data_IF_838556770527
#
_entry.id   IF_838556770527
#
_cell.length_a   1.000
_cell.length_b   1.000
_cell.length_c   1.000
_cell.angle_alpha   90.00
_cell.angle_beta   90.00
_cell.angle_gamma   90.00
#
_symmetry.space_group_name_H-M   'P 1'
#
loop_
_entity.id
_entity.type
_entity.pdbx_description
1 polymer ?
#
# COMPACT_ATOMS: atom_id res chain seq x y z
N UNK A 1 3.07 -12.35 -12.05
CA UNK A 1 4.28 -12.80 -12.03
C UNK A 1 4.50 -12.87 -10.37
N UNK A 2 5.17 -13.78 -9.51
CA UNK A 2 6.20 -13.53 -8.71
C UNK A 2 7.47 -12.82 -8.74
N UNK A 3 7.52 -11.91 -7.70
CA UNK A 3 8.93 -11.00 -7.62
C UNK A 3 9.28 -11.63 -6.38
N UNK A 4 8.67 -12.12 -5.08
CA UNK A 4 8.65 -13.03 -4.44
C UNK A 4 7.68 -14.01 -4.23
N UNK A 5 8.38 -15.25 -4.34
CA UNK A 5 7.48 -16.72 -4.07
C UNK A 5 6.77 -16.13 -2.65
N UNK A 6 5.17 -17.11 -2.17
CA UNK A 6 4.76 -17.16 -1.43
C UNK A 6 5.73 -18.40 -0.54
N UNK A 7 5.99 -18.49 0.76
CA UNK A 7 6.70 -19.36 1.76
C UNK A 7 5.77 -20.73 1.31
N UNK A 8 6.16 -22.06 1.83
CA UNK A 8 5.28 -23.08 1.52
C UNK A 8 4.53 -23.07 3.03
N UNK A 9 4.19 -22.35 3.64
CA UNK A 9 3.65 -21.71 4.75
C UNK A 9 3.56 -20.70 4.96
N UNK A 10 2.26 -20.20 4.76
CA UNK A 10 2.23 -18.37 5.15
C UNK A 10 2.55 -18.11 6.52
N UNK A 11 3.61 -17.86 6.78
CA UNK A 11 3.91 -17.49 8.20
C UNK A 11 2.68 -16.51 9.17
N UNK A 12 1.76 -17.15 9.52
CA UNK A 12 0.92 -17.15 10.97
C UNK A 12 1.77 -16.28 11.86
N UNK A 13 2.92 -17.37 12.04
CA UNK A 13 4.01 -16.47 12.90
C UNK A 13 4.66 -15.25 13.54
N UNK A 14 4.58 -14.31 11.85
CA UNK A 14 4.51 -13.27 11.88
C UNK A 14 3.83 -12.62 12.58
N UNK A 15 2.76 -12.31 13.66
CA UNK A 15 2.28 -11.95 14.20
C UNK A 15 2.36 -12.33 15.73
N UNK A 16 2.93 -13.19 16.31
CA UNK A 16 3.80 -13.64 17.59
C UNK A 16 4.70 -12.47 18.06
N UNK A 17 5.19 -11.55 17.59
CA UNK A 17 6.33 -10.52 17.84
C UNK A 17 5.97 -9.52 16.65
N UNK A 18 5.49 -8.29 17.69
CA UNK A 18 5.46 -6.73 16.77
C UNK A 18 6.42 -6.84 15.79
N UNK A 19 8.05 -6.83 16.28
CA UNK A 19 8.73 -6.57 15.52
C UNK A 19 8.89 -7.64 14.25
N UNK A 20 8.50 -8.89 13.82
CA UNK A 20 8.12 -10.05 12.89
C UNK A 20 7.28 -9.24 11.36
N UNK A 21 6.15 -8.83 12.18
CA UNK A 21 5.01 -7.88 11.35
C UNK A 21 6.11 -6.93 10.75
N UNK A 22 6.70 -6.09 11.05
CA UNK A 22 7.58 -4.64 10.86
C UNK A 22 8.25 -4.78 9.57
N UNK A 23 9.25 -5.95 9.41
CA UNK A 23 10.06 -6.00 8.41
C UNK A 23 10.08 -7.26 7.96
N UNK A 24 8.84 -8.07 7.59
CA UNK A 24 9.08 -9.21 6.79
C UNK A 24 7.64 -8.95 5.85
N UNK A 25 8.37 -9.59 4.39
CA UNK A 25 7.24 -9.87 3.48
C UNK A 25 7.48 -11.26 2.78
N UNK A 26 6.12 -11.72 3.24
CA UNK A 26 5.84 -13.44 2.60
C UNK A 26 5.67 -13.53 0.95
N UNK A 27 5.64 -11.95 0.49
CA UNK A 27 5.38 -12.57 -1.25
C UNK A 27 4.98 -11.29 -1.28
N UNK A 28 5.32 -10.85 -2.61
CA UNK A 28 5.47 -9.95 -4.11
C UNK A 28 4.72 -10.50 -5.02
N UNK A 29 3.86 -9.97 -5.90
CA UNK A 29 2.90 -10.52 -6.97
C UNK A 29 3.27 -9.14 -7.79
N UNK A 30 3.39 -8.65 -9.24
CA UNK A 30 3.40 -7.79 -9.88
C UNK A 30 2.19 -8.83 -10.95
N UNK A 31 1.32 -8.17 -11.64
CA UNK A 31 0.78 -8.21 -13.31
C UNK A 31 0.46 -6.62 -13.85
N UNK A 32 0.97 -6.51 -14.95
CA UNK A 32 1.09 -4.73 -15.36
C UNK A 32 1.60 -4.28 -14.22
N UNK A 33 0.56 -3.42 -14.24
CA UNK A 33 0.76 -1.78 -13.12
C UNK A 33 0.09 -2.06 -11.66
N UNK A 34 -0.88 -3.40 -11.43
CA UNK A 34 -0.91 -3.93 -10.53
C UNK A 34 -0.10 -4.77 -9.66
N UNK A 35 0.50 -4.34 -8.12
CA UNK A 35 1.27 -4.83 -6.86
C UNK A 35 0.16 -5.52 -6.02
N UNK A 36 0.57 -6.71 -5.46
CA UNK A 36 0.05 -7.73 -4.75
C UNK A 36 0.78 -7.95 -3.49
N UNK A 37 0.48 -7.81 -2.64
CA UNK A 37 1.39 -8.26 -1.20
C UNK A 37 0.80 -8.50 -0.02
N UNK A 38 1.63 -8.66 1.14
CA UNK A 38 0.89 -9.18 2.12
C UNK A 38 0.72 -8.27 3.36
N UNK A 39 1.41 -7.23 3.19
CA UNK A 39 1.42 -5.72 4.20
C UNK A 39 2.13 -5.17 3.57
N UNK A 40 2.27 -3.76 3.50
CA UNK A 40 2.33 -2.21 2.78
C UNK A 40 4.22 -2.22 2.49
N UNK A 41 5.21 -3.53 3.41
CA UNK A 41 6.43 -3.47 3.18
C UNK A 41 7.03 -3.32 1.81
N UNK A 42 5.97 -3.74 1.08
CA UNK A 42 6.93 -3.69 -0.61
C UNK A 42 5.58 -2.74 -1.44
N UNK A 43 5.01 -1.78 -0.60
CA UNK A 43 4.89 -1.04 -2.03
C UNK A 43 5.85 0.01 -2.34
N UNK A 44 6.12 0.47 -1.40
CA UNK A 44 7.65 1.80 -1.94
C UNK A 44 8.38 1.02 -2.55
N UNK A 45 8.57 -0.38 -3.02
CA UNK A 45 9.45 -0.97 -3.96
C UNK A 45 8.91 -1.07 -5.16
N UNK A 46 7.50 -1.22 -5.20
CA UNK A 46 6.30 -1.31 -6.45
C UNK A 46 6.78 -0.24 -6.76
N UNK A 47 6.74 1.00 -6.07
CA UNK A 47 6.68 2.27 -6.96
C UNK A 47 8.24 2.51 -7.44
N UNK A 48 8.99 2.36 -7.25
CA UNK A 48 10.49 2.27 -7.66
C UNK A 48 10.80 1.32 -8.90
N UNK A 49 9.98 -0.28 -8.99
CA UNK A 49 10.03 -1.19 -9.90
C UNK A 49 9.05 -0.57 -10.97
N UNK A 50 8.72 0.02 -11.14
CA UNK A 50 7.78 0.65 -12.13
C UNK A 50 7.39 2.31 -12.29
N UNK A 51 7.76 2.91 -11.67
CA UNK A 51 7.51 4.68 -11.67
C UNK A 51 8.50 5.87 -12.23
N UNK A 52 8.95 6.10 -13.07
CA UNK A 52 10.14 7.21 -13.44
C UNK A 52 9.80 7.87 -12.30
N UNK A 53 11.66 7.72 -11.99
CA UNK A 53 12.22 9.31 -11.03
C UNK A 53 11.96 10.66 -10.96
N UNK A 54 11.92 10.98 -12.39
CA UNK A 54 11.68 12.61 -13.17
C UNK A 54 10.45 13.02 -13.50
N UNK A 55 9.17 12.16 -13.09
CA UNK A 55 7.70 12.31 -13.22
C UNK A 55 7.37 12.54 -11.86
N UNK A 56 5.75 13.26 -11.86
CA UNK A 56 5.30 13.54 -10.62
C UNK A 56 3.86 12.92 -10.88
N UNK A 57 3.22 12.83 -9.84
CA UNK A 57 2.03 11.44 -9.61
C UNK A 57 1.53 12.43 -8.47
N UNK A 58 0.25 12.40 -8.57
CA UNK A 58 -1.25 12.04 -7.15
C UNK A 58 -0.81 11.07 -6.66
N UNK A 59 -1.29 10.63 -5.25
CA UNK A 59 -1.00 9.85 -4.68
C UNK A 59 -2.48 9.75 -3.80
N UNK A 60 -2.91 8.13 -3.74
CA UNK A 60 -4.52 7.99 -2.98
C UNK A 60 -3.82 6.98 -1.83
N UNK A 61 -4.21 7.08 -0.72
CA UNK A 61 -3.80 6.12 0.42
C UNK A 61 -4.88 5.31 1.06
N UNK A 62 -5.25 4.13 1.24
CA UNK A 62 -6.65 3.50 1.55
C UNK A 62 -6.35 2.95 2.48
N UNK A 63 -6.45 2.96 3.61
CA UNK A 63 -5.78 1.92 4.89
C UNK A 63 -6.28 2.43 6.21
N UNK A 64 -6.59 1.62 7.22
CA UNK A 64 -7.02 2.10 8.15
C UNK A 64 -6.41 3.09 9.31
N UNK A 65 -4.76 2.75 9.06
CA UNK A 65 -3.87 3.35 9.08
C UNK A 65 -3.12 4.50 8.00
N UNK A 66 -2.11 5.43 8.95
CA UNK A 66 -1.67 6.54 7.95
C UNK A 66 -0.30 6.51 7.20
N UNK A 67 0.33 5.45 8.03
CA UNK A 67 1.62 4.83 7.04
C UNK A 67 2.66 6.20 7.25
N UNK A 68 2.43 7.15 8.25
CA UNK A 68 3.44 8.27 8.22
C UNK A 68 4.09 8.11 9.27
N UNK A 69 5.30 7.33 9.25
CA UNK A 69 6.23 7.07 10.24
C UNK A 69 7.42 7.75 9.96
N UNK A 70 8.32 8.86 10.51
CA UNK A 70 9.17 8.72 10.04
C UNK A 70 10.84 8.10 10.23
N UNK A 71 11.66 8.16 8.65
CA UNK A 71 12.86 7.24 8.94
C UNK A 71 14.17 8.60 8.59
N UNK A 72 14.81 7.95 9.02
CA UNK A 72 16.38 9.42 9.12
C UNK A 72 16.57 9.57 7.67
N UNK A 73 16.69 10.73 6.93
CA UNK A 73 17.30 10.95 5.70
C UNK A 73 18.69 10.62 5.44
N UNK A 74 19.29 10.29 6.49
CA UNK A 74 20.62 9.96 5.92
C UNK A 74 21.03 8.82 5.17
N UNK A 75 20.19 8.07 5.51
CA UNK A 75 19.87 6.26 5.21
C UNK A 75 19.72 6.00 3.67
N UNK A 76 19.03 6.93 2.81
CA UNK A 76 18.69 6.89 1.51
C UNK A 76 19.48 6.87 0.32
N UNK A 77 20.59 6.94 1.17
CA UNK A 77 21.83 7.48 -0.62
C UNK A 77 22.10 6.28 -1.38
N UNK A 78 21.47 4.89 -0.74
CA UNK A 78 21.78 3.91 -1.53
C UNK A 78 20.66 3.68 -2.72
N UNK A 79 19.49 3.81 -2.29
CA UNK A 79 18.36 4.06 -3.36
C UNK A 79 18.82 5.28 -4.40
N UNK A 80 19.25 6.44 -4.19
CA UNK A 80 18.98 7.41 -5.53
C UNK A 80 20.39 7.32 -5.92
N UNK A 81 21.21 6.41 -5.99
CA UNK A 81 22.65 5.87 -6.57
C UNK A 81 22.52 4.77 -7.54
N UNK A 82 21.54 4.05 -6.87
CA UNK A 82 20.89 2.61 -7.70
C UNK A 82 19.43 2.58 -7.67
N UNK A 83 18.63 3.15 -8.72
CA UNK A 83 17.12 3.00 -8.49
C UNK A 83 16.70 1.28 -8.83
N UNK A 84 17.51 0.74 -9.26
CA UNK A 84 17.45 -0.48 -10.04
C UNK A 84 18.08 -1.57 -8.93
N UNK A 85 17.07 -1.65 -7.38
CA UNK A 85 16.99 -2.58 -6.54
C UNK A 85 16.29 -3.71 -7.18
N UNK A 86 16.63 -5.14 -6.29
CA UNK A 86 15.90 -6.69 -6.09
C UNK A 86 14.85 -5.89 -4.96
N UNK A 87 13.60 -6.73 -4.66
CA UNK A 87 13.20 -6.81 -3.63
C UNK A 87 13.79 -7.17 -2.05
N UNK A 88 14.64 -8.49 -2.47
CA UNK A 88 15.82 -8.64 -1.55
C UNK A 88 16.97 -7.67 -0.93
N UNK A 89 17.23 -6.48 -1.70
CA UNK A 89 18.17 -5.67 -1.57
C UNK A 89 17.37 -4.31 -0.69
N UNK A 90 16.14 -4.11 -1.29
CA UNK A 90 15.36 -3.17 -0.81
C UNK A 90 15.20 -3.35 0.73
N UNK A 91 14.52 -4.75 1.19
CA UNK A 91 14.58 -5.41 2.16
C UNK A 91 15.40 -5.64 3.15
N UNK A 92 16.58 -5.86 2.64
CA UNK A 92 17.85 -5.52 2.85
C UNK A 92 18.75 -4.06 3.83
N UNK A 93 18.40 -3.01 3.26
CA UNK A 93 18.53 -1.77 3.21
C UNK A 93 18.54 -1.75 4.96
N UNK A 94 18.84 -1.16 5.51
CA UNK A 94 19.39 -0.66 6.96
C UNK A 94 19.20 0.93 7.19
N UNK A 95 19.09 1.35 8.29
CA UNK A 95 18.69 2.46 9.16
C UNK A 95 20.46 3.00 9.02
N UNK A 96 20.30 4.32 9.68
CA UNK A 96 21.83 4.55 10.14
C UNK A 96 22.07 4.44 11.54
N UNK A 97 21.80 3.51 12.22
CA UNK A 97 22.63 2.74 13.09
C UNK A 97 23.05 1.53 12.73
N UNK A 98 22.63 0.98 11.42
CA UNK A 98 22.75 -0.80 11.39
C UNK A 98 22.36 -1.30 12.21
N UNK A 99 21.41 -0.75 13.10
CA UNK A 99 20.55 -1.78 13.82
C UNK A 99 19.24 -2.43 13.46
N UNK A 100 18.27 -2.10 12.44
CA UNK A 100 17.14 -2.21 12.19
C UNK A 100 17.21 -1.72 10.55
N UNK A 101 15.80 -2.36 10.23
CA UNK A 101 15.55 -2.59 8.63
C UNK A 101 15.26 -1.15 8.46
N UNK A 102 15.53 -0.50 7.23
CA UNK A 102 15.15 1.09 6.60
C UNK A 102 13.85 1.42 6.12
N UNK A 103 13.35 -0.03 5.52
CA UNK A 103 11.78 0.06 5.88
C UNK A 103 10.69 -0.61 6.58
N UNK A 104 9.37 -0.22 6.79
CA UNK A 104 8.32 -1.05 7.84
C UNK A 104 7.56 -0.68 7.26
N UNK A 105 6.38 -1.42 7.78
CA UNK A 105 4.96 -1.51 6.57
C UNK A 105 4.29 0.15 6.89
N UNK A 106 4.93 0.67 8.00
CA UNK A 106 4.50 2.63 8.57
C UNK A 106 5.48 3.77 7.89
N UNK A 107 6.12 3.21 7.67
CA UNK A 107 7.41 4.68 7.02
C UNK A 107 7.27 4.60 5.76
N UNK A 108 7.39 3.47 4.63
CA UNK A 108 7.37 3.67 3.06
C UNK A 108 6.99 5.18 2.37
N UNK A 109 6.06 5.31 2.75
CA UNK A 109 5.45 6.64 2.37
C UNK A 109 6.07 7.94 2.26
N UNK A 110 7.00 8.21 3.72
CA UNK A 110 7.58 9.28 4.14
C UNK A 110 9.10 8.63 3.48
N UNK A 111 9.75 7.75 3.49
CA UNK A 111 11.08 7.29 2.94
C UNK A 111 10.90 7.32 1.48
N UNK A 112 9.97 7.30 0.63
CA UNK A 112 9.83 7.51 -0.86
C UNK A 112 10.09 8.59 -0.89
N UNK A 113 8.96 9.97 -0.31
CA UNK A 113 9.22 10.80 -0.40
C UNK A 113 9.97 12.00 0.29
N UNK A 114 10.92 11.56 0.73
CA UNK A 114 12.44 11.96 0.88
C UNK A 114 12.83 11.37 -0.10
N UNK A 115 12.63 10.21 -0.94
CA UNK A 115 14.22 9.79 -2.07
C UNK A 115 13.60 10.46 -3.35
N UNK A 116 12.01 10.78 -3.72
CA UNK A 116 11.68 11.51 -4.92
C UNK A 116 10.82 12.49 -4.47
N UNK A 117 11.43 13.64 -3.81
CA UNK A 117 10.18 14.68 -3.46
C UNK A 117 9.11 15.13 -4.25
N UNK A 118 9.35 14.92 -5.58
CA UNK A 118 8.49 15.24 -6.37
C UNK A 118 7.29 14.21 -6.96
N UNK A 119 7.47 13.37 -6.50
CA UNK A 119 6.53 12.15 -6.72
C UNK A 119 4.98 12.09 -6.25
N UNK A 120 4.84 12.69 -5.14
CA UNK A 120 3.44 13.30 -4.25
C UNK A 120 3.40 14.54 -4.61
N UNK A 121 2.87 15.21 -5.62
CA UNK A 121 2.02 16.11 -5.59
C UNK A 121 0.75 16.33 -4.94
N UNK A 122 -0.40 16.28 -4.99
CA UNK A 122 -1.56 15.97 -4.19
C UNK A 122 -1.77 14.28 -3.66
N UNK A 123 -1.75 14.17 -2.35
CA UNK A 123 -2.12 13.43 -1.80
C UNK A 123 -3.60 13.19 -1.33
N UNK A 124 -3.97 12.19 -1.10
CA UNK A 124 -5.84 12.51 -0.80
C UNK A 124 -5.22 10.87 0.09
N UNK A 125 -6.79 10.70 1.07
CA UNK A 125 -5.70 9.68 2.53
C UNK A 125 -7.38 9.52 2.53
N UNK A 126 -7.47 8.40 2.85
CA UNK A 126 -8.92 7.44 3.20
C UNK A 126 -8.76 6.38 4.32
N UNK A 127 -8.45 7.16 5.54
CA UNK A 127 -7.98 6.12 7.24
C UNK A 127 -9.03 6.56 7.78
N UNK A 128 -9.04 5.41 9.20
CA UNK A 128 -10.10 5.86 9.87
C UNK A 128 -10.20 6.98 10.88
N UNK A 129 -9.06 7.99 11.10
CA UNK A 129 -8.92 9.28 11.37
C UNK A 129 -8.29 10.32 10.14
N UNK A 130 -8.60 11.71 10.54
CA UNK A 130 -8.24 12.57 9.54
C UNK A 130 -6.95 12.82 9.34
N UNK A 131 -6.23 12.40 8.54
CA UNK A 131 -4.72 12.58 8.43
C UNK A 131 -4.01 14.14 8.24
N UNK A 132 -3.10 14.17 8.81
CA UNK A 132 -2.35 15.62 8.29
C UNK A 132 -1.09 15.30 8.62
N UNK A 133 -0.02 16.02 7.20
CA UNK A 133 1.16 15.43 7.71
C UNK A 133 2.03 17.19 7.64
N UNK A 134 2.68 17.71 8.57
CA UNK A 134 3.15 18.84 9.48
C UNK A 134 4.89 18.51 9.48
N UNK A 135 5.16 17.86 8.96
CA UNK A 135 6.96 17.71 9.37
C UNK A 135 7.25 19.10 8.44
N UNK A 136 8.16 19.09 8.96
CA UNK A 136 8.92 20.48 8.70
C UNK A 136 9.71 20.71 7.30
N UNK A 137 10.41 21.85 7.27
CA UNK A 137 10.52 22.32 5.99
C UNK A 137 10.15 21.71 4.33
N UNK A 138 8.92 21.30 4.56
CA UNK A 138 8.21 21.21 3.15
C UNK A 138 8.79 19.89 2.78
N UNK A 139 9.04 18.85 3.83
CA UNK A 139 9.27 17.41 3.80
C UNK A 139 7.55 16.83 3.80
N UNK A 140 6.77 17.28 4.61
CA UNK A 140 5.62 16.96 4.21
C UNK A 140 4.78 16.84 2.82
N UNK A 141 4.04 16.23 2.74
CA UNK A 141 2.47 15.26 1.91
C UNK A 141 1.88 16.33 1.79
N UNK A 142 1.36 17.08 0.50
CA UNK A 142 0.47 17.56 0.65
C UNK A 142 -1.06 16.86 0.52
N UNK A 143 -1.58 16.91 1.54
CA UNK A 143 -2.77 16.38 2.00
C UNK A 143 -4.03 17.19 1.44
N UNK A 144 -4.39 16.87 0.55
CA UNK A 144 -5.60 18.51 0.12
C UNK A 144 -7.38 17.19 0.73
N UNK A 145 -6.91 16.21 0.75
CA UNK A 145 -8.19 15.84 0.78
C UNK A 145 -8.50 14.47 1.81
N UNK A 146 -9.24 13.89 2.88
CA UNK A 146 -9.36 12.68 3.35
C UNK A 146 -10.96 12.55 3.22
N UNK A 147 -10.91 11.30 3.44
CA UNK A 147 -12.46 10.13 2.85
C UNK A 147 -12.39 9.34 3.56
N UNK A 148 -13.76 8.97 3.55
CA UNK A 148 -14.29 7.66 4.14
C UNK A 148 -15.37 6.83 3.47
N UNK A 149 -14.91 5.74 3.10
CA UNK A 149 -16.10 5.04 1.97
C UNK A 149 -17.12 4.39 2.70
N UNK A 150 -16.32 3.89 4.25
CA UNK A 150 -17.35 3.45 4.93
C UNK A 150 -18.53 4.16 5.34
N UNK A 151 -18.77 5.68 5.65
CA UNK A 151 -19.49 6.32 5.72
C UNK A 151 -19.95 6.52 3.95
N UNK A 152 -19.39 6.99 3.16
CA UNK A 152 -20.15 7.50 1.85
C UNK A 152 -19.01 6.92 1.07
N UNK A 153 -19.95 5.28 0.65
CA UNK A 153 -19.06 4.39 -0.68
C UNK A 153 -19.34 4.85 -1.72
N UNK A 154 -20.23 5.48 -1.92
CA UNK A 154 -20.68 6.31 -3.46
C UNK A 154 -20.15 7.74 -3.93
N UNK A 155 -18.82 7.77 -2.91
CA UNK A 155 -18.06 8.80 -3.17
C UNK A 155 -17.42 8.95 -4.80
N UNK A 156 -17.55 9.82 -5.40
CA UNK A 156 -17.18 10.32 -7.01
C UNK A 156 -15.94 10.49 -7.07
N UNK A 157 -14.78 10.37 -5.94
CA UNK A 157 -13.64 10.70 -6.04
C UNK A 157 -12.87 10.02 -7.47
N UNK A 158 -13.45 9.05 -8.01
CA UNK A 158 -12.54 8.09 -8.98
C UNK A 158 -13.10 8.92 -10.17
N UNK A 159 -13.95 9.53 -10.57
CA UNK A 159 -14.44 10.77 -11.49
C UNK A 159 -13.57 12.42 -11.23
N UNK A 160 -12.70 13.14 -10.26
CA UNK A 160 -11.58 13.68 -9.88
C UNK A 160 -10.68 13.03 -10.33
N UNK A 161 -10.46 11.29 -10.45
CA UNK A 161 -8.86 10.84 -10.37
C UNK A 161 -8.91 10.45 -12.26
N UNK A 162 -9.92 10.48 -12.63
CA UNK A 162 -10.58 10.23 -14.31
C UNK A 162 -9.53 11.87 -14.73
N UNK A 163 -9.83 12.57 -14.15
CA UNK A 163 -9.73 14.01 -14.68
C UNK A 163 -8.71 14.68 -14.30
N UNK A 164 -7.44 14.73 -13.76
CA UNK A 164 -6.12 14.80 -13.31
C UNK A 164 -5.08 14.91 -14.48
N UNK A 165 -4.47 16.11 -14.41
CA UNK A 165 -2.95 15.73 -15.49
C UNK A 165 -1.92 15.05 -15.27
N UNK A 166 -1.93 14.89 -13.84
CA UNK A 166 -1.00 13.66 -13.37
C UNK A 166 -1.94 12.60 -13.33
N UNK A 167 -1.34 11.49 -13.29
CA UNK A 167 -1.48 10.03 -13.20
C UNK A 167 -1.66 9.69 -11.51
N UNK A 168 -2.14 8.75 -11.28
CA UNK A 168 -2.27 8.34 -9.34
C UNK A 168 -1.44 7.36 -8.88
N UNK A 169 -1.01 6.87 -8.13
CA UNK A 169 -0.39 5.92 -7.26
C UNK A 169 -1.76 5.69 -6.67
N UNK A 170 -2.35 4.95 -6.73
CA UNK A 170 -3.26 4.33 -5.67
C UNK A 170 -2.83 3.17 -4.54
N UNK A 171 -2.95 3.24 -3.39
CA UNK A 171 -1.89 2.44 -2.59
C UNK A 171 -2.96 1.96 -1.66
N UNK A 172 -4.09 0.43 -1.48
CA UNK A 172 -4.60 0.04 -0.71
C UNK A 172 -4.43 -1.31 0.20
N UNK A 173 -4.47 -1.12 1.38
CA UNK A 173 -4.58 -1.69 2.07
C UNK A 173 -6.23 -2.41 2.66
N UNK A 174 -6.20 -3.97 2.12
CA UNK A 174 -7.59 -4.45 2.49
C UNK A 174 -8.40 -3.98 4.12
N UNK A 175 -7.30 -3.85 5.07
CA UNK A 175 -7.66 -3.73 6.24
C UNK A 175 -8.59 -2.46 6.22
N UNK A 176 -8.88 -1.36 5.37
CA UNK A 176 -9.42 -0.56 5.24
C UNK A 176 -10.91 -1.02 5.24
N UNK A 177 -11.33 -2.33 5.20
CA UNK A 177 -12.67 -2.92 4.95
C UNK A 177 -12.93 -3.40 6.18
N UNK A 178 -12.59 -3.15 7.01
CA UNK A 178 -12.23 -4.66 8.46
C UNK A 178 -12.05 -3.48 9.73
N UNK A 179 -12.15 -3.88 10.63
CA UNK A 179 -12.38 -3.18 12.34
C UNK A 179 -12.63 -4.44 13.14
N UNK A 180 -12.33 -4.02 14.52
CA UNK A 180 -11.75 -5.04 15.50
C UNK A 180 -13.12 -4.79 16.50
N UNK A 181 -13.76 -4.81 16.84
CA UNK A 181 -15.03 -4.65 18.05
C UNK A 181 -14.51 -5.92 19.06
N UNK A 182 -14.02 -5.41 20.54
CA UNK A 182 -14.25 -6.13 21.64
C UNK A 182 -13.47 -7.95 20.97
N UNK A 183 -12.38 -7.73 20.36
CA UNK A 183 -11.25 -8.67 19.80
C UNK A 183 -12.47 -9.45 18.81
N UNK A 184 -13.51 -9.34 18.29
CA UNK A 184 -14.06 -9.36 16.67
C UNK A 184 -13.73 -8.69 15.97
N UNK A 185 -13.44 -9.63 14.45
CA UNK A 185 -12.86 -9.03 13.09
C UNK A 185 -14.06 -8.56 12.28
N UNK A 186 -14.79 -7.55 12.46
CA UNK A 186 -15.60 -7.08 11.76
C UNK A 186 -15.59 -6.68 9.92
N UNK A 187 -16.05 -6.91 8.99
CA UNK A 187 -16.10 -6.34 7.50
C UNK A 187 -16.88 -5.15 7.87
N UNK A 188 -16.37 -4.17 7.40
CA UNK A 188 -16.86 -2.53 7.34
C UNK A 188 -17.97 -2.27 5.91
N UNK A 189 -17.51 -2.76 5.02
CA UNK A 189 -17.53 -3.26 3.64
C UNK A 189 -18.42 -4.54 2.70
N UNK A 190 -19.67 -4.85 3.22
CA UNK A 190 -19.69 -5.83 1.91
C UNK A 190 -19.16 -6.35 0.71
N UNK A 191 -19.32 -7.12 -0.01
CA UNK A 191 -19.11 -7.65 -1.01
C UNK A 191 -19.61 -6.92 -2.33
N UNK A 192 -20.76 -6.60 -2.22
CA UNK A 192 -21.19 -5.54 -3.27
C UNK A 192 -20.30 -4.26 -3.30
N UNK A 193 -20.61 -3.34 -1.89
CA UNK A 193 -19.99 -2.20 -1.76
C UNK A 193 -18.62 -2.25 -2.40
N UNK A 194 -17.26 -3.30 -2.13
CA UNK A 194 -16.47 -3.19 -2.59
C UNK A 194 -16.34 -3.60 -4.05
N UNK A 195 -16.96 -4.20 -4.73
CA UNK A 195 -17.10 -4.81 -5.86
C UNK A 195 -17.39 -3.51 -7.01
N UNK A 196 -18.17 -2.47 -5.91
CA UNK A 196 -18.51 -1.27 -6.76
C UNK A 196 -17.70 0.26 -6.63
N UNK A 197 -16.71 -0.44 -5.08
CA UNK A 197 -15.68 0.51 -5.39
C UNK A 197 -14.58 0.50 -6.20
N UNK A 198 -14.61 -1.16 -6.75
CA UNK A 198 -13.34 -1.90 -8.01
C UNK A 198 -14.31 -1.20 -9.23
N UNK A 199 -15.34 -1.44 -9.31
CA UNK A 199 -15.61 -0.65 -10.54
C UNK A 199 -15.58 0.99 -10.71
N UNK A 200 -15.85 1.75 -9.51
CA UNK A 200 -15.46 2.81 -9.90
C UNK A 200 -13.72 2.96 -9.94
N UNK A 201 -13.07 2.05 -9.21
CA UNK A 201 -11.65 1.85 -9.81
C UNK A 201 -11.35 1.91 -11.47
N UNK A 202 -11.82 0.96 -11.59
CA UNK A 202 -11.56 0.53 -13.02
C UNK A 202 -11.69 1.72 -13.82
N UNK A 203 -12.73 2.47 -14.13
CA UNK A 203 -13.60 3.26 -14.64
C UNK A 203 -12.60 4.38 -14.76
N UNK A 204 -11.69 4.25 -13.66
CA UNK A 204 -10.36 5.67 -13.52
C UNK A 204 -8.96 5.36 -13.84
N UNK A 205 -9.15 3.46 -14.45
CA UNK A 205 -7.58 2.79 -14.84
C UNK A 205 -6.79 3.30 -15.44
N UNK A 206 -7.48 4.55 -16.84
CA UNK A 206 -6.04 5.12 -17.80
C UNK A 206 -5.17 5.67 -17.23
N UNK A 207 -5.91 6.61 -16.26
CA UNK A 207 -5.21 8.08 -15.14
C UNK A 207 -4.78 7.17 -13.94
N UNK A 208 -4.33 5.87 -13.79
CA UNK A 208 -3.73 5.52 -12.59
C UNK A 208 -2.24 4.72 -12.89
N UNK A 209 -1.00 5.18 -12.54
CA UNK A 209 0.16 4.51 -13.21
C UNK A 209 0.70 3.33 -12.28
N UNK A 210 -0.02 3.39 -10.80
CA UNK A 210 0.06 2.03 -9.95
C UNK A 210 -0.73 1.59 -9.44
N UNK A 211 -1.28 0.58 -9.42
CA UNK A 211 -2.06 0.32 -7.75
C UNK A 211 -1.39 -1.10 -7.05
N UNK A 212 -0.90 -0.56 -5.70
CA UNK A 212 -1.06 -1.19 -4.54
C UNK A 212 -1.42 -2.04 -3.81
N UNK A 213 -1.64 -3.33 -3.71
CA UNK A 213 -2.89 -3.98 -2.58
C UNK A 213 -2.29 -4.73 -1.59
N UNK A 214 -2.09 -4.19 -0.48
CA UNK A 214 -2.00 -4.95 0.88
C UNK A 214 -2.74 -5.50 1.18
N UNK A 215 -2.72 -6.92 1.55
CA UNK A 215 -3.70 -8.13 2.32
C UNK A 215 -4.25 -8.33 3.91
N UNK A 216 -2.94 -7.39 4.27
CA UNK A 216 -3.04 -7.17 6.17
C UNK A 216 -3.82 -8.66 7.23
N UNK A 217 -3.58 -9.86 6.40
CA UNK A 217 -4.39 -10.51 7.55
C UNK A 217 -4.55 -10.78 8.69
N UNK A 218 -3.67 -10.19 9.44
CA UNK A 218 -3.56 -9.50 10.78
C UNK A 218 -4.66 -8.39 11.31
N UNK A 219 -4.94 -7.60 10.67
CA UNK A 219 -6.09 -6.70 10.53
C UNK A 219 -7.27 -7.25 9.97
N UNK A 220 -7.21 -8.30 9.30
CA UNK A 220 -9.09 -9.08 8.31
C UNK A 220 -9.32 -9.97 9.22
N UNK A 221 -8.31 -10.55 10.19
CA UNK A 221 -9.10 -11.69 11.15
C UNK A 221 -8.22 -13.10 10.58
N UNK A 222 -7.42 -12.74 9.75
CA UNK A 222 -6.74 -13.94 9.19
C UNK A 222 -6.31 -14.08 7.62
N UNK A 223 -5.93 -14.88 7.31
CA UNK A 223 -5.49 -15.12 5.80
C UNK A 223 -6.74 -15.45 4.79
N UNK A 224 -7.42 -16.33 5.33
CA UNK A 224 -8.75 -16.74 4.88
C UNK A 224 -9.74 -15.29 4.70
N UNK A 225 -9.72 -14.32 5.63
CA UNK A 225 -10.76 -13.22 5.19
C UNK A 225 -9.88 -12.37 4.05
N UNK A 226 -8.80 -12.01 4.46
CA UNK A 226 -7.88 -10.97 3.12
C UNK A 226 -8.10 -11.22 1.92
N UNK A 227 -7.79 -12.51 2.13
CA UNK A 227 -7.61 -13.30 0.59
C UNK A 227 -8.81 -13.18 0.12
N UNK A 228 -10.11 -13.55 0.51
CA UNK A 228 -11.55 -13.16 -0.38
C UNK A 228 -11.94 -12.18 -0.59
N UNK A 229 -10.73 -11.12 0.24
CA UNK A 229 -11.45 -9.50 -0.29
C UNK A 229 -10.60 -9.25 -1.64
N UNK A 230 -9.13 -9.76 -1.36
CA UNK A 230 -8.00 -9.60 -2.06
C UNK A 230 -8.44 -10.30 -3.83
N UNK A 231 -8.79 -11.57 -3.58
CA UNK A 231 -9.47 -12.31 -4.60
C UNK A 231 -10.94 -11.83 -5.23
N UNK A 232 -11.63 -10.99 -4.81
CA UNK A 232 -12.87 -10.50 -5.16
C UNK A 232 -12.36 -9.23 -5.86
N UNK A 233 -11.46 -8.55 -5.18
CA UNK A 233 -10.68 -7.17 -5.67
C UNK A 233 -10.08 -7.33 -7.38
N UNK A 234 -9.02 -8.69 -6.92
CA UNK A 234 -8.26 -8.73 -8.42
C UNK A 234 -8.89 -10.08 -9.42
N UNK A 235 -10.06 -10.05 -8.85
CA UNK A 235 -11.29 -10.72 -9.98
C UNK A 235 -11.97 -9.61 -11.10
N UNK A 236 -12.16 -8.67 -10.41
CA UNK A 236 -12.73 -7.29 -10.81
C UNK A 236 -11.43 -6.78 -11.48
N UNK A 237 -10.09 -6.46 -11.01
CA UNK A 237 -9.46 -6.30 -11.99
C UNK A 237 -8.79 -6.83 -13.23
N UNK A 238 -9.28 -8.45 -13.32
CA UNK A 238 -8.75 -9.19 -14.60
C UNK A 238 -7.19 -9.90 -14.19
N UNK A 239 -6.81 -9.62 -12.52
CA UNK A 239 -5.76 -10.02 -12.27
C UNK A 239 -5.44 -11.47 -12.01
N UNK A 240 -4.47 -12.37 -12.38
CA UNK A 240 -4.47 -13.44 -12.48
C UNK A 240 -3.88 -14.11 -10.96
N UNK A 241 -4.22 -13.37 -10.04
CA UNK A 241 -3.63 -13.69 -8.61
C UNK A 241 -4.14 -15.07 -8.34
N UNK A 242 -3.24 -16.09 -7.23
CA UNK A 242 -3.67 -16.99 -7.06
C UNK A 242 -2.28 -17.54 -5.89
N UNK A 243 -3.02 -17.54 -4.50
CA UNK A 243 -2.23 -18.50 -3.37
C UNK A 243 -2.75 -19.59 -3.08
N UNK A 244 -1.39 -20.67 -3.64
CA UNK A 244 -1.56 -21.95 -3.35
C UNK A 244 -1.68 -22.67 -1.93
N UNK A 245 -1.92 -22.02 -1.04
CA UNK A 245 -1.84 -22.16 0.59
C UNK A 245 -2.90 -21.44 1.27
N UNK A 246 -4.09 -21.66 0.55
CA UNK A 246 -4.99 -20.83 1.79
C UNK A 246 -6.41 -21.88 1.55
N UNK A 247 -5.92 -23.37 2.10
CA UNK A 247 -6.54 -24.49 2.97
C UNK A 247 -6.71 -24.28 4.38
#
# INVERSE_FOLDING_TARGET
MWLKEPPQSLNSSLYSAVKDRMYKLNFLFKENNVYIMDNHLAAGYSWLDLLDPQESYNFFHIDQHEDLLAAGYETMQPLRDNPNVTIEEYLGLLNHSGALPLFSWDNYIHNIKDIYPNWFTECFFACEFHVSDNRPNGRGLNITRNFNFINNPNDSIFDIISNTELKWIINLDIDYFWNVENGTYIQLLNNEQISQFCDNLISAMDNIAIITIALSPSCCGGWNNSYQVAKLITDKLGVDFFLNNMG
#
